data_IF_093269268975
#
_entry.id   IF_093269268975
#
_cell.length_a   1.000
_cell.length_b   1.000
_cell.length_c   1.000
_cell.angle_alpha   90.00
_cell.angle_beta   90.00
_cell.angle_gamma   90.00
#
_symmetry.space_group_name_H-M   'P 1'
#
loop_
_entity.id
_entity.type
_entity.pdbx_description
1 polymer ?
#
# COMPACT_ATOMS: atom_id res chain seq x y z
N UNK A 1 -7.74 22.57 -21.74
CA UNK A 1 -8.72 21.67 -21.31
C UNK A 1 -8.33 20.43 -21.88
N UNK A 2 -8.10 19.45 -20.55
CA UNK A 2 -7.63 18.30 -20.82
C UNK A 2 -8.96 17.26 -20.65
N UNK A 3 -9.58 16.86 -22.08
CA UNK A 3 -10.81 16.08 -21.84
C UNK A 3 -10.26 14.41 -22.25
N UNK A 4 -10.99 13.54 -21.80
CA UNK A 4 -10.49 12.19 -21.74
C UNK A 4 -11.68 11.63 -22.38
N UNK A 5 -11.53 10.44 -23.42
CA UNK A 5 -12.03 9.76 -24.34
C UNK A 5 -12.11 8.40 -23.33
N UNK A 6 -13.20 8.00 -23.68
CA UNK A 6 -13.69 6.61 -23.10
C UNK A 6 -13.86 5.60 -24.28
N UNK A 7 -13.85 4.53 -24.17
CA UNK A 7 -13.60 2.95 -25.16
C UNK A 7 -14.70 3.43 -26.12
N UNK A 8 -16.10 3.70 -25.18
CA UNK A 8 -17.51 4.05 -25.71
C UNK A 8 -17.69 5.10 -26.77
N UNK A 9 -16.93 6.31 -26.43
CA UNK A 9 -16.31 7.16 -27.51
C UNK A 9 -17.07 8.80 -26.63
N UNK A 10 -17.66 8.15 -25.42
CA UNK A 10 -17.75 9.42 -24.50
C UNK A 10 -17.20 10.06 -24.05
N UNK A 11 -16.99 11.62 -24.10
CA UNK A 11 -16.13 12.60 -23.54
C UNK A 11 -16.18 12.74 -22.39
N UNK A 12 -15.22 13.01 -21.26
CA UNK A 12 -15.22 13.49 -20.10
C UNK A 12 -13.94 14.88 -20.20
N UNK A 13 -15.35 16.10 -19.67
CA UNK A 13 -14.65 17.55 -19.73
C UNK A 13 -14.72 17.50 -18.31
N UNK A 14 -15.23 16.99 -17.10
CA UNK A 14 -15.04 17.20 -15.63
C UNK A 14 -13.87 16.79 -15.36
N UNK A 15 -12.27 17.46 -14.64
CA UNK A 15 -11.93 17.47 -14.04
C UNK A 15 -12.52 16.04 -12.61
N UNK A 16 -13.45 16.12 -11.95
CA UNK A 16 -13.64 15.19 -11.00
C UNK A 16 -13.97 13.61 -11.75
N UNK A 17 -14.50 13.96 -12.57
CA UNK A 17 -15.02 12.51 -13.11
C UNK A 17 -13.89 12.29 -13.90
N UNK A 18 -13.02 12.77 -14.51
CA UNK A 18 -11.47 12.41 -15.51
C UNK A 18 -10.87 11.71 -14.28
N UNK A 19 -10.61 12.23 -13.19
CA UNK A 19 -10.14 11.57 -11.86
C UNK A 19 -10.36 10.28 -11.61
N UNK A 20 -12.04 10.06 -11.28
CA UNK A 20 -12.74 9.18 -10.64
C UNK A 20 -12.52 8.04 -11.58
N UNK A 21 -12.62 8.47 -12.89
CA UNK A 21 -12.58 7.16 -13.93
C UNK A 21 -11.01 7.09 -14.28
N UNK A 22 -10.27 7.44 -14.16
CA UNK A 22 -8.67 6.95 -13.72
C UNK A 22 -8.47 6.46 -12.79
N UNK A 23 -8.68 6.33 -11.45
CA UNK A 23 -9.02 5.82 -10.05
C UNK A 23 -9.53 4.37 -10.36
N UNK A 24 -10.50 4.56 -10.77
CA UNK A 24 -11.22 3.07 -11.02
C UNK A 24 -10.44 2.12 -11.89
N UNK A 25 -10.35 2.79 -12.86
CA UNK A 25 -9.74 2.39 -13.47
C UNK A 25 -8.24 1.02 -13.75
N UNK A 26 -7.28 2.02 -12.81
CA UNK A 26 -5.83 1.42 -12.27
C UNK A 26 -6.32 0.73 -11.04
N UNK A 27 -7.65 1.17 -9.95
CA UNK A 27 -7.11 0.27 -9.67
C UNK A 27 -8.09 -1.43 -9.84
N UNK A 28 -8.86 -1.44 -10.99
CA UNK A 28 -9.20 -2.96 -11.64
C UNK A 28 -7.96 -3.38 -11.96
N UNK A 29 -7.16 -2.38 -13.01
CA UNK A 29 -5.87 -3.03 -13.80
C UNK A 29 -4.91 -3.66 -12.56
N UNK A 30 -4.68 -2.81 -11.60
CA UNK A 30 -3.44 -3.61 -10.73
C UNK A 30 -4.15 -4.73 -9.56
N UNK A 31 -5.53 -4.45 -8.99
CA UNK A 31 -6.27 -6.06 -8.71
C UNK A 31 -6.06 -7.09 -9.23
N UNK A 32 -4.98 -6.90 -10.59
CA UNK A 32 -5.67 -8.40 -11.70
C UNK A 32 -7.25 -8.32 -12.32
N UNK A 33 -7.98 -7.96 -12.19
CA UNK A 33 -9.31 -7.67 -12.67
C UNK A 33 -9.39 -7.48 -13.94
N UNK A 34 -8.09 -6.85 -15.04
CA UNK A 34 -7.91 -7.28 -16.33
C UNK A 34 -7.32 -8.42 -17.11
N UNK A 35 -8.04 -9.04 -18.01
CA UNK A 35 -7.25 -9.89 -18.81
C UNK A 35 -5.91 -9.51 -19.40
N UNK A 36 -5.72 -8.64 -19.56
CA UNK A 36 -4.22 -8.16 -20.29
C UNK A 36 -3.48 -8.06 -19.38
N UNK A 37 -2.20 -9.08 -19.53
CA UNK A 37 -1.01 -8.89 -19.12
C UNK A 37 0.02 -7.76 -19.45
N UNK A 38 -0.54 -7.53 -20.68
CA UNK A 38 0.86 -6.66 -21.13
C UNK A 38 0.17 -5.16 -20.79
N UNK A 39 -0.86 -4.84 -20.69
CA UNK A 39 -1.19 -3.76 -20.16
C UNK A 39 -0.96 -3.40 -18.70
N UNK A 40 -1.42 -4.40 -18.16
CA UNK A 40 -1.40 -4.63 -16.52
C UNK A 40 0.50 -4.31 -16.47
N UNK A 41 1.30 -5.14 -16.90
CA UNK A 41 2.70 -4.80 -16.58
C UNK A 41 3.46 -3.12 -17.07
N UNK A 42 2.90 -2.88 -18.27
CA UNK A 42 3.15 -1.29 -18.32
C UNK A 42 2.69 -0.30 -17.34
N UNK A 43 1.62 -0.28 -17.11
CA UNK A 43 1.06 0.11 -15.94
C UNK A 43 1.83 0.17 -14.90
N UNK A 44 2.39 -1.20 -14.44
CA UNK A 44 2.91 -1.15 -12.97
C UNK A 44 4.48 -0.54 -13.42
N UNK A 45 4.85 -0.92 -14.46
CA UNK A 45 6.35 0.06 -14.68
C UNK A 45 5.79 1.64 -14.56
N UNK A 46 5.07 2.08 -15.19
CA UNK A 46 4.82 3.66 -15.19
C UNK A 46 4.66 4.08 -14.05
N UNK A 47 3.66 3.23 -13.16
CA UNK A 47 3.53 3.37 -11.95
C UNK A 47 5.02 3.55 -10.67
N UNK A 48 5.50 2.45 -11.04
CA UNK A 48 6.94 2.37 -10.68
C UNK A 48 7.63 3.33 -10.77
N UNK A 49 8.09 3.88 -12.02
CA UNK A 49 8.63 5.07 -12.44
C UNK A 49 8.25 6.25 -11.51
N UNK A 50 7.08 6.21 -11.71
CA UNK A 50 6.32 7.86 -10.74
C UNK A 50 6.47 7.84 -9.52
N UNK A 51 6.73 6.74 -8.55
CA UNK A 51 6.97 6.36 -7.77
C UNK A 51 8.23 7.07 -7.33
N UNK A 52 8.91 6.52 -8.07
CA UNK A 52 10.52 7.12 -7.69
C UNK A 52 10.88 7.97 -8.14
N UNK A 53 9.87 8.61 -9.11
CA UNK A 53 10.59 10.44 -9.31
C UNK A 53 9.87 10.91 -8.16
N UNK A 54 8.76 10.76 -7.22
CA UNK A 54 8.04 11.48 -6.27
C UNK A 54 8.62 11.01 -4.94
N UNK A 55 8.99 10.13 -4.82
CA UNK A 55 9.66 9.46 -3.66
C UNK A 55 11.22 10.07 -3.11
N UNK A 56 11.09 11.05 -1.74
CA UNK A 56 12.41 11.97 -1.89
C UNK A 56 13.41 10.79 -1.53
N UNK A 57 14.66 10.54 -1.88
CA UNK A 57 15.60 9.78 -1.77
C UNK A 57 16.15 9.12 -0.28
N UNK A 58 15.43 10.01 0.30
CA UNK A 58 16.05 9.72 2.14
C UNK A 58 14.66 8.84 2.62
N UNK A 59 13.50 8.83 1.72
CA UNK A 59 12.59 7.68 2.06
C UNK A 59 12.25 6.42 1.30
N UNK A 60 12.71 6.72 0.60
CA UNK A 60 13.18 5.28 -0.33
C UNK A 60 14.63 4.89 0.05
N UNK A 61 15.40 4.93 0.49
CA UNK A 61 16.57 4.47 1.99
C UNK A 61 15.58 3.85 2.46
N UNK A 62 14.76 4.36 3.50
CA UNK A 62 14.29 4.19 4.68
C UNK A 62 13.34 2.87 4.68
N UNK A 63 12.80 2.57 3.40
CA UNK A 63 12.14 1.52 2.60
C UNK A 63 12.99 -0.14 2.79
N UNK A 64 14.15 0.40 2.49
CA UNK A 64 15.51 -0.99 2.75
C UNK A 64 16.08 -1.07 3.91
N UNK A 65 15.77 -0.13 5.20
CA UNK A 65 16.37 -0.85 6.14
C UNK A 65 15.06 -1.33 7.31
N UNK A 66 15.77 -2.01 8.00
CA UNK A 66 14.97 -2.70 9.11
C UNK A 66 14.19 -1.81 9.70
N UNK A 67 12.41 -2.08 9.99
CA UNK A 67 11.57 -1.47 11.04
C UNK A 67 12.03 -1.13 11.93
N UNK A 68 11.70 0.44 12.54
CA UNK A 68 12.62 0.60 13.93
C UNK A 68 11.20 0.62 14.78
N UNK A 69 11.66 0.59 16.01
CA UNK A 69 10.59 0.58 17.21
C UNK A 69 9.37 1.21 17.20
N UNK A 70 9.76 2.75 17.22
CA UNK A 70 8.14 3.55 16.90
C UNK A 70 7.50 3.20 15.66
N UNK A 71 8.12 2.65 14.54
CA UNK A 71 6.98 2.46 13.38
C UNK A 71 6.38 0.91 13.56
N UNK A 72 6.83 -0.10 14.37
CA UNK A 72 5.97 -1.35 15.01
C UNK A 72 4.88 -0.93 15.82
N UNK A 73 5.40 0.33 16.77
CA UNK A 73 4.55 0.96 18.09
C UNK A 73 3.53 1.60 17.39
N UNK A 74 3.46 2.50 16.60
CA UNK A 74 2.92 2.98 15.42
C UNK A 74 1.59 2.34 14.78
N UNK A 75 2.11 0.89 13.66
CA UNK A 75 1.23 0.17 13.61
C UNK A 75 0.34 -0.37 14.36
N UNK A 76 0.98 -0.67 15.81
CA UNK A 76 0.18 -1.28 16.52
C UNK A 76 -1.14 -0.32 17.34
N UNK A 77 -0.91 0.79 17.13
CA UNK A 77 -1.33 1.83 17.26
C UNK A 77 -2.48 1.82 16.47
N UNK A 78 -2.52 1.61 15.37
CA UNK A 78 -3.65 1.79 14.08
C UNK A 78 -4.64 0.44 13.96
N UNK A 79 -3.91 -0.47 14.61
CA UNK A 79 -4.87 -2.08 14.81
C UNK A 79 -5.66 -1.79 15.39
N UNK A 80 -7.12 -2.33 14.72
CA UNK A 80 -8.25 -2.27 15.51
C UNK A 80 -8.43 -3.21 16.79
N UNK A 81 -9.25 -3.08 17.67
CA UNK A 81 -8.92 -4.21 19.05
C UNK A 81 -9.49 -5.62 18.43
N UNK A 82 -10.28 -5.64 17.23
CA UNK A 82 -10.40 -7.11 16.60
C UNK A 82 -8.87 -7.56 16.42
N UNK A 83 -9.09 -9.49 17.00
CA UNK A 83 -8.45 -10.08 16.89
C UNK A 83 -7.63 -10.31 15.43
N UNK A 84 -6.32 -10.29 15.35
CA UNK A 84 -5.41 -9.85 13.73
C UNK A 84 -5.89 -11.31 13.66
N UNK A 85 -6.38 -11.31 12.48
CA UNK A 85 -7.25 -12.69 11.58
C UNK A 85 -5.83 -13.75 11.89
N UNK A 86 -4.85 -14.18 12.61
CA UNK A 86 -3.42 -15.08 11.92
C UNK A 86 -4.08 -16.62 12.88
N UNK A 87 -3.71 -17.29 12.77
CA UNK A 87 -4.15 -18.76 13.29
C UNK A 87 -3.61 -18.80 14.67
N UNK A 88 -2.95 -17.89 15.03
CA UNK A 88 -2.60 -17.89 16.87
C UNK A 88 -3.35 -16.68 17.70
N UNK A 89 -4.24 -15.60 17.22
CA UNK A 89 -5.02 -15.19 17.67
C UNK A 89 -4.84 -14.46 18.68
N UNK A 90 -3.92 -13.96 18.71
CA UNK A 90 -2.77 -12.80 19.93
C UNK A 90 -3.43 -11.81 19.53
N UNK A 91 -4.53 -10.46 20.70
CA UNK A 91 -4.97 -9.95 20.59
C UNK A 91 -3.80 -8.62 20.57
N UNK A 92 -4.08 -7.43 20.45
CA UNK A 92 -4.04 -6.25 20.35
C UNK A 92 -3.35 -5.79 22.25
N UNK A 93 -4.03 -5.99 23.05
CA UNK A 93 -4.18 -6.34 24.04
C UNK A 93 -2.73 -6.63 24.79
N UNK A 94 -2.82 -8.25 24.39
CA UNK A 94 -1.61 -8.90 25.15
C UNK A 94 -0.48 -8.40 24.72
N UNK A 95 -0.43 -8.28 22.99
CA UNK A 95 0.95 -7.51 22.56
C UNK A 95 1.60 -6.51 22.85
N UNK A 96 -0.01 -5.30 23.83
CA UNK A 96 0.60 -4.29 24.27
C UNK A 96 1.02 -4.69 25.42
N UNK A 97 0.05 -5.31 26.27
CA UNK A 97 0.41 -5.90 27.76
C UNK A 97 1.56 -6.48 28.00
N UNK A 98 2.08 -7.25 26.90
CA UNK A 98 3.63 -8.13 27.40
C UNK A 98 4.48 -7.48 26.15
N UNK A 99 4.64 -5.96 25.77
CA UNK A 99 5.31 -5.13 25.19
C UNK A 99 6.88 -5.72 25.33
N UNK A 100 7.47 -5.38 26.63
CA UNK A 100 8.63 -5.19 26.88
C UNK A 100 9.75 -6.46 26.76
N UNK A 101 8.51 -8.01 26.95
CA UNK A 101 8.89 -9.07 27.36
C UNK A 101 9.15 -9.39 25.38
N UNK A 102 7.99 -9.31 24.78
CA UNK A 102 7.83 -9.33 23.35
C UNK A 102 8.72 -8.77 21.92
N UNK A 103 8.94 -7.00 22.65
CA UNK A 103 10.10 -6.04 21.56
C UNK A 103 11.20 -6.83 20.45
N UNK A 104 11.83 -7.43 21.23
CA UNK A 104 13.06 -7.70 20.42
C UNK A 104 12.47 -9.38 19.76
N UNK A 105 11.80 -9.98 20.11
CA UNK A 105 11.94 -11.05 19.46
C UNK A 105 10.74 -10.75 18.06
N UNK A 106 9.76 -9.83 18.43
CA UNK A 106 9.14 -9.25 17.48
C UNK A 106 9.94 -8.40 16.60
N UNK A 107 10.96 -7.59 16.63
CA UNK A 107 11.84 -7.22 16.14
C UNK A 107 12.94 -7.89 15.38
N UNK A 108 13.23 -8.66 16.09
CA UNK A 108 13.95 -9.76 15.41
C UNK A 108 13.62 -10.55 14.15
N UNK A 109 12.24 -10.74 14.27
CA UNK A 109 11.26 -12.06 13.48
C UNK A 109 11.21 -11.06 11.96
N UNK A 110 10.77 -9.57 12.48
CA UNK A 110 10.14 -8.32 10.85
C UNK A 110 11.44 -8.14 10.20
N UNK A 111 12.60 -8.33 11.28
CA UNK A 111 13.92 -7.41 10.49
C UNK A 111 14.75 -8.82 9.78
N UNK A 112 14.39 -10.16 10.03
CA UNK A 112 15.00 -11.28 9.64
C UNK A 112 13.94 -12.16 8.68
N UNK A 113 13.24 -11.03 8.00
CA UNK A 113 12.53 -11.59 6.23
C UNK A 113 12.92 -11.03 5.71
#
# INVERSE_FOLDING_TARGET
MHCLQKEDGTMLDNQTEIRHFCEKFYTQLLNGQTNDTFVRESAIEDMLQTVDACIEQADARRLELPFEIYEIRYALSKLGNEKTHGHCGISKEFVVAFWDELKDIIMCLINSS
#
